data_IF_524953206874
#
_entry.id   IF_524953206874
#
_cell.length_a   1.000
_cell.length_b   1.000
_cell.length_c   1.000
_cell.angle_alpha   90.00
_cell.angle_beta   90.00
_cell.angle_gamma   90.00
#
_symmetry.space_group_name_H-M   'P 1'
#
loop_
_entity.id
_entity.type
_entity.pdbx_description
1 polymer ?
#
# COMPACT_ATOMS: atom_id res chain seq x y z
N UNK A 1 3.87 -3.50 -78.78
CA UNK A 1 4.69 -1.51 -77.32
C UNK A 1 3.15 -2.03 -76.64
N UNK A 2 3.27 -2.54 -75.92
CA UNK A 2 2.71 -2.44 -74.21
C UNK A 2 3.59 -2.96 -73.07
N UNK A 3 4.09 -2.30 -72.29
CA UNK A 3 4.61 -2.78 -70.64
C UNK A 3 5.16 -1.17 -70.13
N UNK A 4 4.62 -0.55 -69.49
CA UNK A 4 4.73 0.40 -68.49
C UNK A 4 4.54 -0.27 -67.22
N UNK A 5 5.32 -0.42 -66.46
CA UNK A 5 5.03 -1.10 -65.54
C UNK A 5 5.24 0.12 -64.07
N UNK A 6 3.42 0.65 -63.75
CA UNK A 6 4.27 1.90 -62.38
C UNK A 6 3.85 1.25 -61.61
N UNK A 7 5.34 1.43 -61.03
CA UNK A 7 6.11 1.49 -59.55
C UNK A 7 4.83 1.97 -58.49
N UNK A 8 3.79 1.21 -57.68
CA UNK A 8 3.50 1.75 -57.31
C UNK A 8 4.57 2.18 -55.86
N UNK A 9 4.42 3.20 -55.57
CA UNK A 9 5.14 4.36 -54.18
C UNK A 9 3.52 4.24 -53.47
N UNK A 10 3.30 2.68 -52.53
CA UNK A 10 2.13 2.90 -51.69
C UNK A 10 2.62 3.60 -50.83
N UNK A 11 2.32 4.54 -50.47
CA UNK A 11 2.32 5.45 -48.98
C UNK A 11 1.06 4.64 -47.73
N UNK A 12 1.93 3.89 -47.13
CA UNK A 12 1.38 3.46 -46.41
C UNK A 12 -0.06 4.54 -44.99
N UNK A 13 -1.14 3.77 -44.63
CA UNK A 13 -1.82 5.30 -44.58
C UNK A 13 -1.42 4.91 -43.07
N UNK A 14 -2.23 6.07 -42.34
CA UNK A 14 -1.74 6.06 -40.63
C UNK A 14 -2.14 4.82 -39.86
N UNK A 15 -2.82 4.58 -40.33
CA UNK A 15 -3.78 3.15 -39.50
C UNK A 15 -2.81 1.50 -40.04
N UNK A 16 -2.29 1.46 -41.28
CA UNK A 16 -1.46 0.93 -41.71
C UNK A 16 0.05 0.95 -40.87
N UNK A 17 0.52 1.86 -40.73
CA UNK A 17 1.58 2.29 -39.92
C UNK A 17 1.79 1.91 -38.46
N UNK A 18 0.02 2.39 -37.59
CA UNK A 18 0.05 1.46 -36.28
C UNK A 18 -0.03 0.36 -36.04
N UNK A 19 -0.67 -0.32 -36.87
CA UNK A 19 -1.03 -1.93 -36.55
C UNK A 19 0.06 -2.21 -37.04
N UNK A 20 0.97 -1.97 -37.79
CA UNK A 20 2.39 -2.82 -38.10
C UNK A 20 3.67 -2.58 -37.46
N UNK A 21 3.60 -1.20 -37.42
CA UNK A 21 4.91 -0.84 -36.32
C UNK A 21 4.40 -0.61 -34.35
N UNK A 22 3.02 -0.41 -34.03
CA UNK A 22 2.84 -0.23 -33.01
C UNK A 22 2.60 -1.30 -32.07
N UNK A 23 1.19 -1.85 -33.08
CA UNK A 23 0.93 -3.36 -32.36
C UNK A 23 1.22 -4.46 -32.06
N UNK A 24 2.54 -4.73 -32.19
CA UNK A 24 3.41 -5.77 -31.86
C UNK A 24 4.45 -5.28 -30.79
N UNK A 25 4.49 -3.82 -30.42
CA UNK A 25 4.87 -3.33 -29.22
C UNK A 25 4.14 -2.89 -28.36
N UNK A 26 2.50 -3.05 -28.10
CA UNK A 26 1.45 -2.80 -27.72
C UNK A 26 1.96 -3.87 -27.13
N UNK A 27 1.31 -5.58 -27.79
CA UNK A 27 1.70 -6.85 -27.66
C UNK A 27 2.87 -7.25 -26.87
N UNK A 28 4.07 -6.85 -27.30
CA UNK A 28 5.15 -7.22 -26.23
C UNK A 28 5.22 -6.52 -24.93
N UNK A 29 4.68 -4.78 -24.84
CA UNK A 29 4.48 -4.44 -23.74
C UNK A 29 3.25 -5.43 -22.42
N UNK A 30 2.73 -5.66 -23.12
CA UNK A 30 1.08 -6.91 -22.68
C UNK A 30 1.95 -8.26 -22.15
N UNK A 31 2.77 -8.35 -22.90
CA UNK A 31 3.80 -9.92 -22.66
C UNK A 31 4.75 -9.86 -21.76
N UNK A 32 4.88 -8.63 -21.32
CA UNK A 32 6.12 -8.20 -20.07
C UNK A 32 5.03 -8.79 -19.26
N UNK A 33 5.93 -10.09 -18.33
CA UNK A 33 4.80 -10.70 -17.37
C UNK A 33 5.58 -10.33 -16.30
N UNK A 34 3.94 -10.03 -15.27
CA UNK A 34 4.26 -8.99 -14.04
C UNK A 34 5.46 -9.76 -13.36
N UNK A 35 6.21 -8.11 -12.68
CA UNK A 35 7.89 -8.32 -12.24
C UNK A 35 7.28 -9.84 -11.13
N UNK A 36 7.76 -10.85 -10.87
CA UNK A 36 8.06 -11.45 -10.40
C UNK A 36 9.23 -11.67 -9.20
N UNK A 37 8.78 -12.16 -7.92
CA UNK A 37 10.07 -12.56 -6.74
C UNK A 37 10.99 -12.88 -7.49
N UNK A 38 12.05 -12.51 -7.04
CA UNK A 38 13.55 -13.40 -7.67
C UNK A 38 14.66 -12.76 -5.88
N UNK A 39 15.50 -13.69 -5.76
CA UNK A 39 15.96 -14.07 -5.01
C UNK A 39 16.69 -13.00 -4.30
N UNK A 40 17.24 -11.66 -5.42
CA UNK A 40 17.72 -10.56 -4.77
C UNK A 40 16.71 -9.68 -4.20
N UNK A 41 15.32 -9.69 -4.73
CA UNK A 41 13.83 -9.04 -3.34
C UNK A 41 13.72 -9.88 -2.67
N UNK A 42 13.78 -11.25 -2.44
CA UNK A 42 13.38 -12.17 -1.73
C UNK A 42 14.85 -11.71 -0.13
N UNK A 43 15.92 -11.83 -0.69
CA UNK A 43 17.28 -11.43 0.61
C UNK A 43 16.48 -9.63 1.13
N UNK A 44 16.08 -8.92 0.39
CA UNK A 44 15.73 -7.61 0.58
C UNK A 44 14.44 -7.85 1.82
N UNK A 45 13.90 -8.42 1.13
CA UNK A 45 12.50 -8.89 1.87
C UNK A 45 12.56 -9.05 3.36
N UNK A 46 13.68 -10.08 3.40
CA UNK A 46 14.09 -10.85 4.84
C UNK A 46 14.94 -9.79 5.48
N UNK A 47 15.83 -9.07 5.29
CA UNK A 47 16.17 -7.92 5.86
C UNK A 47 15.60 -6.90 6.19
N UNK A 48 14.41 -6.43 5.30
CA UNK A 48 13.15 -5.77 5.87
C UNK A 48 12.54 -6.24 7.45
N UNK A 49 12.28 -7.42 7.23
CA UNK A 49 11.34 -8.10 8.42
C UNK A 49 11.94 -8.53 9.29
N UNK A 50 12.98 -8.52 9.52
CA UNK A 50 13.78 -8.40 10.51
C UNK A 50 14.04 -7.15 11.04
N UNK A 51 14.30 -6.26 10.47
CA UNK A 51 14.12 -4.36 10.56
C UNK A 51 12.79 -3.84 11.47
N UNK A 52 11.88 -4.42 10.69
CA UNK A 52 10.30 -3.91 10.83
C UNK A 52 10.07 -4.82 11.70
N UNK A 53 10.00 -6.29 11.67
CA UNK A 53 8.73 -7.31 12.26
C UNK A 53 6.90 -6.81 12.10
N UNK A 54 6.87 -6.82 10.88
CA UNK A 54 5.59 -7.12 10.44
C UNK A 54 4.47 -8.33 11.32
N UNK A 55 4.32 -7.78 12.80
CA UNK A 55 3.28 -8.67 13.75
C UNK A 55 2.69 -7.63 14.51
N UNK A 56 1.72 -8.04 15.23
CA UNK A 56 1.54 -7.56 16.96
C UNK A 56 0.21 -6.41 16.29
N UNK A 57 0.33 -5.70 17.35
CA UNK A 57 -0.79 -4.23 17.07
C UNK A 57 -0.26 -3.10 16.40
N UNK A 58 1.12 -3.00 16.16
CA UNK A 58 1.76 -2.09 15.07
C UNK A 58 2.27 -2.67 13.43
N UNK A 59 1.41 -4.21 13.31
CA UNK A 59 1.86 -4.83 11.93
C UNK A 59 1.54 -4.18 10.98
N UNK A 60 0.37 -3.28 10.57
CA UNK A 60 0.02 -2.88 9.66
C UNK A 60 1.02 -1.66 9.23
N UNK A 61 1.45 -0.67 10.36
CA UNK A 61 2.36 0.32 9.94
C UNK A 61 3.53 -0.31 9.80
N UNK A 62 4.37 -1.53 10.20
CA UNK A 62 5.41 -1.96 9.74
C UNK A 62 5.29 -2.74 8.78
N UNK A 63 4.41 -3.34 8.32
CA UNK A 63 4.26 -3.99 6.97
C UNK A 63 4.16 -2.57 5.91
N UNK A 64 3.40 -1.33 5.74
CA UNK A 64 3.78 -0.30 4.96
C UNK A 64 5.22 -0.05 5.23
N UNK A 65 6.08 0.02 6.49
CA UNK A 65 7.37 0.48 6.13
C UNK A 65 8.30 -0.70 5.33
N UNK A 66 7.73 -1.58 5.86
CA UNK A 66 8.41 -3.17 4.41
C UNK A 66 8.46 -2.50 3.30
N UNK A 67 6.46 -2.09 2.53
CA UNK A 67 6.28 -1.97 1.52
C UNK A 67 7.62 -0.53 0.97
N UNK A 68 7.43 0.35 1.36
CA UNK A 68 7.73 1.54 1.14
C UNK A 68 9.54 1.37 0.77
N UNK A 69 10.00 0.65 1.90
CA UNK A 69 11.62 0.45 1.45
C UNK A 69 11.86 -0.79 0.81
N UNK A 70 10.55 -1.72 0.58
CA UNK A 70 10.81 -2.78 -0.79
C UNK A 70 10.61 -2.01 -2.43
N UNK A 71 9.98 -1.03 -2.57
CA UNK A 71 9.75 -0.14 -3.53
C UNK A 71 10.93 0.99 -3.77
N UNK A 72 11.58 1.45 -2.34
CA UNK A 72 12.55 2.72 -3.08
C UNK A 72 13.95 2.29 -1.35
N UNK A 73 14.57 2.68 -2.05
CA UNK A 73 16.16 2.62 -1.01
C UNK A 73 16.42 4.04 -1.13
N UNK A 74 16.78 4.19 0.32
CA UNK A 74 17.26 5.32 0.71
C UNK A 74 18.95 5.55 1.10
N UNK A 75 19.78 6.59 0.94
CA UNK A 75 20.64 6.65 1.43
C UNK A 75 21.17 6.34 2.81
N UNK A 76 20.91 6.65 3.37
CA UNK A 76 20.65 6.54 5.08
C UNK A 76 20.59 5.05 5.80
N UNK A 77 19.97 4.20 4.67
CA UNK A 77 19.85 2.46 5.34
C UNK A 77 20.82 1.96 5.29
N UNK A 78 20.98 0.97 5.74
CA UNK A 78 22.07 -0.16 6.31
C UNK A 78 21.92 -0.68 5.14
N UNK A 79 23.04 -1.50 4.17
CA UNK A 79 23.49 -2.21 3.36
C UNK A 79 22.59 -2.06 2.23
N UNK A 80 21.69 -0.54 1.37
CA UNK A 80 20.87 -0.80 0.65
C UNK A 80 21.96 -0.61 -0.63
N UNK A 81 23.26 -0.78 -0.92
CA UNK A 81 24.45 -0.70 -2.17
C UNK A 81 24.42 -2.09 -2.47
N UNK A 82 23.84 -3.17 -1.80
CA UNK A 82 23.80 -4.16 -2.71
C UNK A 82 22.62 -4.25 -3.59
N UNK A 83 21.82 -3.62 -3.37
CA UNK A 83 20.44 -3.49 -4.43
C UNK A 83 20.61 -2.50 -5.13
N UNK A 84 21.24 -1.38 -5.25
CA UNK A 84 21.78 -0.31 -6.66
C UNK A 84 22.29 -1.23 -7.59
N UNK A 85 21.48 -0.35 -9.23
CA UNK A 85 22.39 -0.13 -10.24
C UNK A 85 23.79 0.29 -10.30
N UNK A 86 24.81 -0.14 -11.35
CA UNK A 86 26.04 -0.20 -11.15
C UNK A 86 26.25 1.53 -11.38
N UNK A 87 25.33 1.99 -12.07
CA UNK A 87 25.41 3.61 -12.05
C UNK A 87 24.88 4.42 -10.79
N UNK A 88 24.24 4.47 -10.04
CA UNK A 88 23.52 4.94 -8.46
C UNK A 88 24.63 4.48 -7.95
N UNK A 89 24.97 3.11 -7.85
CA UNK A 89 26.57 2.85 -7.29
C UNK A 89 27.67 3.72 -7.28
N UNK A 90 28.27 3.94 -8.58
CA UNK A 90 29.12 4.93 -8.44
C UNK A 90 28.74 6.28 -8.02
N UNK A 91 27.12 6.82 -8.19
CA UNK A 91 27.24 7.99 -7.62
C UNK A 91 27.16 7.73 -5.47
N UNK A 92 26.70 7.29 -5.31
CA UNK A 92 26.82 6.83 -3.54
C UNK A 92 28.05 6.79 -3.56
N UNK A 93 29.16 6.05 -3.87
CA UNK A 93 30.89 5.78 -3.80
C UNK A 93 31.31 7.47 -3.90
N UNK A 94 30.94 8.55 -4.96
CA UNK A 94 31.20 9.73 -5.15
C UNK A 94 30.62 10.37 -3.88
N UNK A 95 29.86 10.01 -2.79
CA UNK A 95 29.15 10.92 -2.12
C UNK A 95 29.13 10.45 -0.64
N UNK A 96 30.27 9.02 -0.30
CA UNK A 96 30.82 8.43 0.91
C UNK A 96 31.11 9.02 2.03
N UNK A 97 32.06 10.70 1.86
CA UNK A 97 32.73 11.49 2.69
C UNK A 97 31.11 12.73 3.54
N UNK A 98 30.18 12.37 2.50
CA UNK A 98 29.43 13.90 2.87
C UNK A 98 28.27 13.13 4.46
N UNK A 99 28.42 14.41 5.14
CA UNK A 99 27.50 14.20 6.28
C UNK A 99 26.42 13.74 6.60
N UNK A 100 25.88 12.42 7.49
CA UNK A 100 24.68 11.91 6.64
C UNK A 100 23.67 13.28 6.78
N UNK A 101 23.53 13.65 7.43
CA UNK A 101 22.43 14.82 7.57
C UNK A 101 22.18 15.24 5.40
N UNK A 102 23.31 14.90 5.04
CA UNK A 102 23.24 15.68 4.05
C UNK A 102 22.72 13.94 2.74
N UNK A 103 23.01 13.06 2.97
CA UNK A 103 23.03 11.87 2.49
C UNK A 103 20.65 11.80 2.15
N UNK A 104 20.08 11.90 1.38
CA UNK A 104 18.71 12.52 1.93
C UNK A 104 18.55 11.44 0.21
N UNK A 105 19.39 10.88 -0.49
CA UNK A 105 18.61 10.55 -2.07
C UNK A 105 18.28 8.89 -1.96
N UNK A 106 17.17 8.93 -2.80
CA UNK A 106 16.12 7.66 -3.03
C UNK A 106 16.68 7.01 -3.88
N UNK A 107 16.64 5.78 -4.36
CA UNK A 107 16.96 5.01 -5.37
C UNK A 107 16.05 4.22 -5.97
N UNK A 108 15.91 3.08 -7.20
CA UNK A 108 14.87 3.02 -7.18
C UNK A 108 15.99 1.12 -7.12
N UNK A 109 15.19 0.18 -6.62
CA UNK A 109 15.74 -1.13 -6.77
C UNK A 109 15.95 -1.90 -7.53
N UNK A 110 17.10 -2.24 -8.25
CA UNK A 110 17.79 -3.37 -9.55
C UNK A 110 17.07 -4.46 -9.48
N UNK A 111 16.24 -5.10 -8.64
CA UNK A 111 15.07 -6.22 -8.58
C UNK A 111 14.05 -5.23 -9.00
N UNK A 112 12.75 -6.28 -10.27
CA UNK A 112 12.05 -5.18 -11.04
C UNK A 112 10.72 -4.87 -10.00
N UNK A 113 10.04 -6.06 -8.96
CA UNK A 113 8.87 -6.13 -8.69
C UNK A 113 8.95 -5.02 -7.45
N UNK A 114 7.72 -4.67 -7.04
CA UNK A 114 7.09 -3.58 -6.29
C UNK A 114 6.34 -3.70 -5.68
N UNK A 115 6.26 -4.76 -4.75
CA UNK A 115 5.35 -5.82 -4.14
C UNK A 115 4.28 -4.74 -3.52
N UNK A 116 2.55 -5.17 -3.80
CA UNK A 116 1.93 -4.94 -2.81
C UNK A 116 1.93 -5.74 -1.24
N UNK A 117 1.22 -4.69 -0.21
CA UNK A 117 0.88 -5.30 1.42
C UNK A 117 0.47 -6.39 0.96
N UNK A 118 -0.21 -7.08 0.04
CA UNK A 118 -0.90 -8.29 0.00
C UNK A 118 0.03 -9.71 -0.32
N UNK A 119 1.44 -9.19 -1.62
CA UNK A 119 1.97 -9.75 -1.67
C UNK A 119 3.26 -10.34 -0.72
N UNK A 120 3.35 -8.78 0.49
CA UNK A 120 4.16 -9.53 0.96
C UNK A 120 4.03 -10.29 2.01
N UNK A 121 2.55 -10.16 2.68
CA UNK A 121 1.54 -11.09 3.54
C UNK A 121 1.61 -12.41 3.23
N UNK A 122 1.39 -12.97 1.64
CA UNK A 122 1.74 -13.97 0.86
C UNK A 122 3.12 -14.51 0.74
N UNK A 123 3.90 -14.04 1.33
CA UNK A 123 5.15 -14.25 1.66
C UNK A 123 5.75 -14.71 2.92
N UNK A 124 5.04 -13.73 3.73
CA UNK A 124 5.07 -13.88 5.21
C UNK A 124 4.29 -14.93 5.68
N UNK A 125 3.50 -15.64 5.27
CA UNK A 125 2.81 -16.82 5.65
C UNK A 125 3.56 -18.26 4.80
N UNK A 126 4.01 -17.81 3.84
CA UNK A 126 5.25 -19.26 3.12
C UNK A 126 5.97 -19.33 4.13
N UNK A 127 6.70 -18.36 4.32
CA UNK A 127 7.72 -19.01 5.13
C UNK A 127 7.80 -19.12 6.90
N UNK A 128 6.82 -18.25 7.17
CA UNK A 128 6.56 -18.18 8.73
C UNK A 128 5.10 -18.37 9.13
N UNK A 129 5.12 -19.61 10.04
CA UNK A 129 3.46 -19.90 10.68
C UNK A 129 3.12 -17.91 11.65
N UNK A 130 2.37 -16.94 11.07
CA UNK A 130 2.08 -16.10 10.81
C UNK A 130 1.24 -16.21 12.57
N UNK A 131 0.69 -17.01 12.50
CA UNK A 131 -0.63 -17.69 13.44
C UNK A 131 0.03 -17.57 15.22
N UNK A 132 1.10 -18.38 14.99
CA UNK A 132 1.92 -18.81 16.13
C UNK A 132 2.75 -17.36 16.54
N UNK A 133 3.09 -16.34 15.38
CA UNK A 133 3.78 -14.98 16.26
C UNK A 133 3.32 -14.38 16.48
N UNK A 134 2.01 -14.51 15.88
CA UNK A 134 1.05 -13.37 16.08
C UNK A 134 0.23 -13.78 17.52
N UNK A 135 0.15 -14.90 18.28
CA UNK A 135 -0.07 -15.59 19.27
C UNK A 135 0.91 -15.07 20.58
N UNK A 136 2.33 -15.16 20.26
CA UNK A 136 3.33 -15.09 20.40
C UNK A 136 3.38 -13.36 21.11
N UNK A 137 2.80 -12.37 19.88
CA UNK A 137 2.78 -11.05 20.42
C UNK A 137 2.03 -10.85 21.65
N UNK A 138 2.95 -9.84 22.58
CA UNK A 138 2.13 -9.52 23.72
C UNK A 138 1.14 -7.63 23.42
N UNK A 139 0.08 -7.75 23.69
CA UNK A 139 -0.94 -6.60 23.64
C UNK A 139 -0.12 -5.86 24.46
N UNK A 140 -0.02 -4.50 24.45
CA UNK A 140 0.24 -3.54 25.05
C UNK A 140 -0.98 -3.29 26.25
N UNK A 141 -0.28 -3.02 27.69
CA UNK A 141 -2.02 -2.50 28.53
C UNK A 141 -2.49 -1.69 27.77
N UNK A 142 -3.49 -1.63 27.98
CA UNK A 142 -4.87 -0.52 27.77
C UNK A 142 -5.33 -0.63 26.10
N UNK A 143 -4.73 -1.90 25.20
CA UNK A 143 -5.53 -2.19 23.62
C UNK A 143 -6.29 -2.79 23.73
N UNK A 144 -6.63 -3.40 24.66
CA UNK A 144 -7.51 -5.07 25.61
C UNK A 144 -8.99 -3.98 25.80
N UNK A 145 -8.62 -2.61 26.27
CA UNK A 145 -9.83 -1.85 26.52
C UNK A 145 -10.81 -1.60 24.77
N UNK A 146 -11.74 -2.06 24.67
CA UNK A 146 -12.90 -1.77 23.63
C UNK A 146 -13.57 -0.39 24.69
N UNK A 147 -13.09 0.55 24.59
CA UNK A 147 -14.16 2.01 24.48
C UNK A 147 -15.18 2.43 23.33
N UNK A 148 -16.13 2.58 23.83
CA UNK A 148 -16.99 3.03 23.07
C UNK A 148 -16.58 3.90 22.05
N UNK A 149 -16.58 4.58 20.71
CA UNK A 149 -15.90 5.97 20.19
C UNK A 149 -17.35 7.35 20.40
N UNK A 150 -16.73 8.00 21.51
CA UNK A 150 -17.10 9.16 21.56
C UNK A 150 -16.71 10.91 21.02
N UNK A 151 -17.50 11.28 20.65
CA UNK A 151 -17.41 12.93 20.16
C UNK A 151 -16.84 13.47 21.28
N UNK A 152 -15.14 14.16 21.59
CA UNK A 152 -14.82 14.76 22.81
C UNK A 152 -16.02 15.91 23.08
N UNK A 153 -16.55 16.13 24.66
CA UNK A 153 -17.32 17.22 25.04
C UNK A 153 -16.93 18.51 24.40
N UNK A 154 -18.59 18.97 23.41
CA UNK A 154 -18.10 20.28 23.10
C UNK A 154 -19.16 21.07 21.89
N UNK A 155 -18.93 21.77 21.09
CA UNK A 155 -20.05 21.95 20.01
C UNK A 155 -20.26 20.92 19.13
N UNK A 156 -19.46 20.31 18.86
CA UNK A 156 -19.51 19.36 18.15
C UNK A 156 -20.70 18.62 18.32
N UNK A 157 -20.20 17.70 19.67
CA UNK A 157 -21.22 16.75 20.49
C UNK A 157 -22.88 17.23 20.38
N UNK A 158 -22.80 18.53 21.04
CA UNK A 158 -23.96 19.18 20.90
C UNK A 158 -24.77 19.41 19.75
N UNK A 159 -24.29 19.48 18.53
CA UNK A 159 -24.39 19.99 16.95
C UNK A 159 -25.30 18.42 16.49
N UNK A 160 -24.22 17.02 17.21
CA UNK A 160 -24.93 15.74 16.57
C UNK A 160 -25.86 15.54 17.74
N UNK A 161 -26.19 15.94 18.55
CA UNK A 161 -27.60 15.45 19.41
C UNK A 161 -28.73 16.07 19.18
N UNK A 162 -28.67 18.01 19.18
CA UNK A 162 -29.48 18.46 18.49
C UNK A 162 -29.97 17.75 16.68
N UNK A 163 -29.12 17.30 16.45
CA UNK A 163 -29.44 16.87 14.49
C UNK A 163 -30.28 15.17 15.22
N UNK A 164 -29.76 14.33 16.13
CA UNK A 164 -30.39 13.26 16.53
C UNK A 164 -31.76 13.59 16.95
N UNK A 165 -32.04 14.42 17.96
CA UNK A 165 -33.46 15.07 18.90
C UNK A 165 -34.11 15.90 17.57
N UNK A 166 -33.77 16.10 16.39
CA UNK A 166 -34.81 16.81 15.59
C UNK A 166 -34.78 15.86 14.53
N UNK A 167 -33.73 14.97 14.63
CA UNK A 167 -34.51 13.65 13.04
C UNK A 167 -35.70 12.46 14.09
N UNK A 168 -35.44 12.49 15.27
CA UNK A 168 -36.07 11.82 16.25
C UNK A 168 -37.13 12.48 16.59
N UNK A 169 -37.55 13.61 16.15
CA UNK A 169 -39.01 14.62 16.76
C UNK A 169 -39.74 14.37 15.09
N UNK A 170 -39.08 14.34 14.35
CA UNK A 170 -38.96 13.89 12.75
C UNK A 170 -39.72 12.68 12.73
N UNK A 171 -38.92 12.03 13.16
CA UNK A 171 -39.86 9.87 13.05
C UNK A 171 -40.60 9.94 13.58
N UNK A 172 -41.51 10.80 15.06
CA UNK A 172 -42.80 10.86 15.70
C UNK A 172 -43.16 11.59 14.69
N UNK A 173 -43.51 12.76 13.83
CA UNK A 173 -44.21 13.34 13.26
C UNK A 173 -44.39 12.88 11.90
N UNK A 174 -44.22 11.32 11.26
CA UNK A 174 -44.53 11.50 10.12
C UNK A 174 -45.37 10.02 10.09
N UNK A 175 -46.52 9.82 9.32
CA UNK A 175 -47.45 8.79 9.00
C UNK A 175 -46.80 7.62 9.25
N UNK A 176 -47.29 6.33 9.56
CA UNK A 176 -46.38 5.05 9.55
C UNK A 176 -46.37 4.71 8.69
N UNK A 177 -45.14 4.10 8.14
CA UNK A 177 -44.89 3.19 7.09
C UNK A 177 -43.56 2.54 7.37
N UNK A 178 -44.06 1.34 7.61
CA UNK A 178 -43.23 0.02 8.18
C UNK A 178 -41.57 0.16 7.51
N UNK A 179 -40.69 0.64 8.34
CA UNK A 179 -39.29 -0.50 7.95
C UNK A 179 -39.05 -0.78 9.43
N UNK A 180 -39.06 -2.06 9.71
CA UNK A 180 -38.05 -2.73 10.63
C UNK A 180 -36.67 -1.81 11.56
N UNK A 181 -36.93 -1.45 12.40
CA UNK A 181 -35.89 -1.15 13.40
C UNK A 181 -35.31 -2.54 13.83
N UNK A 182 -33.96 -2.31 13.80
CA UNK A 182 -33.09 -3.38 14.66
C UNK A 182 -33.20 -2.49 15.81
N UNK A 183 -33.11 -3.22 16.93
CA UNK A 183 -33.10 -2.69 18.26
C UNK A 183 -31.39 -2.58 18.72
N UNK A 184 -30.61 -1.68 18.78
CA UNK A 184 -29.35 -1.77 19.58
C UNK A 184 -29.86 -1.26 21.47
N UNK A 185 -30.24 -1.81 22.00
CA UNK A 185 -30.20 -1.77 23.65
C UNK A 185 -28.57 -1.61 23.99
N UNK A 186 -28.50 -0.36 24.28
CA UNK A 186 -27.38 0.00 24.93
C UNK A 186 -27.99 1.20 26.09
N UNK A 187 -27.52 0.00 27.24
CA UNK A 187 -27.68 0.64 28.91
C UNK A 187 -26.22 1.41 29.10
N UNK A 188 -26.93 2.44 29.92
CA UNK A 188 -25.54 3.35 30.40
C UNK A 188 -25.42 2.64 31.62
N UNK A 189 -23.29 2.55 32.08
CA UNK A 189 -23.33 2.45 33.22
C UNK A 189 -23.50 3.50 34.45
N UNK A 190 -23.98 3.58 35.57
CA UNK A 190 -24.24 4.33 36.50
C UNK A 190 -22.60 4.50 36.89
N UNK A 191 -22.19 5.77 36.95
CA UNK A 191 -20.78 6.29 37.77
C UNK A 191 -21.12 6.02 39.12
N UNK A 192 -20.65 5.32 40.02
CA UNK A 192 -20.46 5.21 41.02
C UNK A 192 -19.51 6.19 42.17
N UNK A 193 -19.34 7.11 42.74
CA UNK A 193 -17.94 7.34 43.09
C UNK A 193 -17.03 6.58 44.17
N UNK A 194 -15.88 6.58 44.22
CA UNK A 194 -14.89 6.52 45.08
C UNK A 194 -15.07 5.41 46.27
#
# INVERSE_FOLDING_TARGET
MHGNEDSKSGKMTRGQIMDTFFAPLEELKRKEKEPQWCELSEMRLFQLIIRYKPAGVNKHFMLSSIRKHMCKLYEDEEAFEYYLNDADLELVRSRKDLPIAERTLSFEPRYRIRPTSEQIEERLKKYWDMTVIEYNEGVPDGFEVHSEFFLPDGQFSELMKEKEEANAAAATSGPISSSKRRSRRGGTPDSADH
#
